data_IF_292714706621
#
_entry.id   IF_292714706621
#
_cell.length_a   1.000
_cell.length_b   1.000
_cell.length_c   1.000
_cell.angle_alpha   90.00
_cell.angle_beta   90.00
_cell.angle_gamma   90.00
#
_symmetry.space_group_name_H-M   'P 1'
#
loop_
_entity.id
_entity.type
_entity.pdbx_description
1 polymer ?
#
# COMPACT_ATOMS: atom_id res chain seq x y z
N UNK A 1 65.21 26.74 -6.20
CA UNK A 1 63.71 27.59 -5.65
C UNK A 1 62.82 26.72 -6.72
N UNK A 2 61.78 26.10 -6.19
CA UNK A 2 60.63 24.92 -6.79
C UNK A 2 59.63 25.80 -7.27
N UNK A 3 58.95 25.24 -7.98
CA UNK A 3 57.58 25.61 -9.32
C UNK A 3 56.20 25.73 -8.55
N UNK A 4 55.16 26.83 -8.75
CA UNK A 4 53.87 26.27 -7.77
C UNK A 4 53.13 25.26 -7.66
N UNK A 5 52.16 25.50 -6.87
CA UNK A 5 51.25 23.88 -6.62
C UNK A 5 50.21 24.34 -7.62
N UNK A 6 49.83 22.67 -7.83
CA UNK A 6 48.73 22.38 -9.26
C UNK A 6 47.85 22.76 -7.97
N UNK A 7 46.60 23.42 -8.40
CA UNK A 7 45.11 23.84 -8.30
C UNK A 7 44.39 22.50 -8.41
N UNK A 8 44.00 21.98 -7.38
CA UNK A 8 42.85 20.86 -7.40
C UNK A 8 41.70 21.42 -7.57
N UNK A 9 41.26 21.27 -8.58
CA UNK A 9 39.80 21.52 -8.98
C UNK A 9 39.08 21.01 -7.98
N UNK A 10 37.86 21.68 -7.44
CA UNK A 10 36.66 20.55 -6.55
C UNK A 10 35.65 19.52 -7.66
N UNK A 11 36.18 18.82 -7.06
CA UNK A 11 34.87 17.78 -7.35
C UNK A 11 33.54 18.34 -7.49
N UNK A 12 32.72 18.19 -8.52
CA UNK A 12 31.09 18.90 -8.73
C UNK A 12 30.98 18.08 -7.77
N UNK A 13 30.39 18.76 -6.67
CA UNK A 13 29.24 18.62 -5.46
C UNK A 13 27.97 17.82 -6.07
N UNK A 14 27.95 16.42 -5.79
CA UNK A 14 26.99 15.81 -6.29
C UNK A 14 25.58 16.32 -5.95
N UNK A 15 24.68 16.66 -6.50
CA UNK A 15 23.19 16.85 -6.30
C UNK A 15 22.80 16.06 -4.90
N UNK A 16 22.01 16.78 -3.81
CA UNK A 16 21.59 16.45 -2.69
C UNK A 16 20.62 15.12 -2.88
N UNK A 17 19.87 15.48 -4.44
CA UNK A 17 18.38 14.48 -5.13
C UNK A 17 19.65 12.89 -5.02
N UNK A 18 20.73 12.98 -5.34
CA UNK A 18 21.25 11.60 -5.59
C UNK A 18 21.55 10.07 -5.17
N UNK A 19 20.12 9.94 -3.92
CA UNK A 19 20.61 9.19 -2.94
C UNK A 19 20.17 7.39 -3.57
N UNK A 20 21.50 7.16 -3.66
CA UNK A 20 21.27 5.90 -5.14
C UNK A 20 20.73 4.22 -4.86
N UNK A 21 20.36 4.77 -3.69
CA UNK A 21 19.01 3.46 -2.84
C UNK A 21 17.48 3.66 -3.03
N UNK A 22 17.10 5.49 -3.62
CA UNK A 22 15.99 5.66 -3.87
C UNK A 22 15.73 5.12 -5.38
N UNK A 23 14.71 3.62 -5.02
CA UNK A 23 14.31 2.84 -6.24
C UNK A 23 12.85 3.39 -6.33
N UNK A 24 12.82 4.22 -7.32
CA UNK A 24 11.33 4.25 -7.79
C UNK A 24 10.16 3.31 -7.70
N UNK A 25 9.28 4.17 -7.05
CA UNK A 25 7.78 3.15 -6.19
C UNK A 25 7.77 1.75 -6.86
N UNK A 26 7.09 2.23 -8.61
CA UNK A 26 7.28 0.97 -9.44
C UNK A 26 7.90 -0.24 -9.50
N UNK A 27 9.02 -0.09 -8.95
CA UNK A 27 10.46 -0.95 -8.90
C UNK A 27 10.72 -2.29 -7.58
N UNK A 28 10.11 -1.58 -6.63
CA UNK A 28 9.05 -1.92 -5.30
C UNK A 28 8.53 -2.99 -4.97
N UNK A 29 8.82 -4.40 -5.08
CA UNK A 29 8.14 -5.51 -4.63
C UNK A 29 6.71 -5.28 -3.67
N UNK A 30 5.75 -6.39 -3.47
CA UNK A 30 4.48 -5.90 -3.08
C UNK A 30 5.46 -6.09 -1.44
N UNK A 31 6.53 -7.95 -1.35
CA UNK A 31 6.56 -7.86 0.04
C UNK A 31 7.11 -6.69 0.93
N UNK A 32 7.61 -5.42 0.61
CA UNK A 32 8.33 -4.39 1.11
C UNK A 32 7.39 -3.63 1.58
N UNK A 33 6.02 -3.13 1.20
CA UNK A 33 4.97 -2.41 1.73
C UNK A 33 4.09 -3.34 2.50
N UNK A 34 3.64 -4.54 2.04
CA UNK A 34 2.53 -5.67 2.68
C UNK A 34 2.94 -6.79 2.59
N UNK A 35 2.64 -7.58 4.00
CA UNK A 35 3.39 -8.53 4.30
C UNK A 35 2.24 -9.47 4.92
N UNK A 36 2.05 -11.01 5.44
CA UNK A 36 0.80 -11.59 5.54
C UNK A 36 1.20 -11.49 7.19
N UNK A 37 0.30 -11.26 7.82
CA UNK A 37 0.84 -11.14 9.34
C UNK A 37 -0.04 -13.19 9.64
N UNK A 38 1.01 -13.87 10.22
CA UNK A 38 0.18 -14.90 10.34
C UNK A 38 -0.48 -15.23 11.45
N UNK A 39 -1.08 -14.50 12.54
CA UNK A 39 -2.07 -14.35 13.40
C UNK A 39 -3.38 -14.63 12.77
N UNK A 40 -4.17 -15.16 13.39
CA UNK A 40 -5.70 -15.20 12.72
C UNK A 40 -6.46 -14.73 14.15
N UNK A 41 -6.79 -13.86 13.63
CA UNK A 41 -7.58 -12.73 14.63
C UNK A 41 -9.34 -13.03 14.90
N UNK A 42 -9.66 -13.23 16.08
CA UNK A 42 -11.01 -13.32 16.55
C UNK A 42 -11.65 -12.22 16.32
N UNK A 43 -12.90 -12.24 16.07
CA UNK A 43 -13.88 -11.04 15.85
C UNK A 43 -13.50 -9.72 16.93
N UNK A 44 -13.34 -10.07 18.29
CA UNK A 44 -13.39 -9.25 19.23
C UNK A 44 -11.98 -8.50 19.18
N UNK A 45 -10.46 -9.10 18.47
CA UNK A 45 -9.29 -8.54 18.48
C UNK A 45 -9.43 -7.74 17.19
N UNK A 46 -9.91 -7.74 16.05
CA UNK A 46 -10.52 -7.35 14.83
C UNK A 46 -10.84 -5.54 15.59
N UNK A 47 -12.12 -5.95 16.60
CA UNK A 47 -12.66 -4.71 16.54
C UNK A 47 -11.93 -4.13 18.16
N UNK A 48 -11.09 -4.35 18.65
CA UNK A 48 -10.44 -3.91 19.41
C UNK A 48 -8.88 -3.08 18.53
N UNK A 49 -8.79 -3.69 17.31
CA UNK A 49 -7.86 -3.29 16.22
C UNK A 49 -8.24 -1.92 15.88
N UNK A 50 -9.58 -1.97 15.53
CA UNK A 50 -10.05 -1.00 14.62
C UNK A 50 -10.50 0.23 15.60
N UNK A 51 -11.04 0.04 16.99
CA UNK A 51 -11.07 0.77 17.76
C UNK A 51 -9.66 1.50 18.24
N UNK A 52 -8.60 0.82 18.37
CA UNK A 52 -7.18 1.78 18.55
C UNK A 52 -7.47 2.56 17.56
N UNK A 53 -7.21 2.17 16.50
CA UNK A 53 -7.15 3.17 15.37
C UNK A 53 -7.63 3.77 15.00
N UNK A 54 -9.03 3.81 14.93
CA UNK A 54 -10.19 5.27 15.43
C UNK A 54 -9.73 6.31 16.42
N UNK A 55 -9.66 5.40 17.39
CA UNK A 55 -8.71 6.73 18.85
C UNK A 55 -7.59 7.26 18.57
N UNK A 56 -6.61 6.68 17.68
CA UNK A 56 -5.17 6.95 17.32
C UNK A 56 -5.94 8.06 16.30
N UNK A 57 -6.74 8.12 15.33
CA UNK A 57 -7.18 9.26 14.18
C UNK A 57 -8.29 10.23 14.84
N UNK A 58 -8.86 10.04 16.57
CA UNK A 58 -9.94 11.19 16.43
C UNK A 58 -9.83 12.22 16.30
N UNK A 59 -8.88 12.93 15.85
CA UNK A 59 -8.18 14.44 15.64
C UNK A 59 -8.30 14.68 14.34
N UNK A 60 -8.82 13.90 13.23
CA UNK A 60 -9.00 13.47 11.68
C UNK A 60 -10.20 13.08 11.75
N UNK A 61 -11.32 12.74 12.81
CA UNK A 61 -12.77 12.15 12.55
C UNK A 61 -12.87 11.04 12.90
N UNK A 62 -11.37 10.18 12.94
CA UNK A 62 -11.78 8.75 13.12
C UNK A 62 -11.69 7.93 12.38
N UNK A 63 -11.66 6.61 12.37
CA UNK A 63 -11.96 5.91 11.34
C UNK A 63 -13.51 5.96 10.46
N UNK A 64 -13.98 5.97 9.46
CA UNK A 64 -15.19 6.08 8.57
C UNK A 64 -15.13 4.34 7.66
N UNK A 65 -16.53 4.40 8.05
CA UNK A 65 -16.56 2.74 7.01
C UNK A 65 -17.19 3.21 6.19
N UNK A 66 -16.63 2.96 4.68
CA UNK A 66 -17.12 3.56 3.67
C UNK A 66 -18.01 2.33 2.67
N UNK A 67 -17.24 0.70 2.67
CA UNK A 67 -18.35 -0.28 2.29
C UNK A 67 -18.11 -1.36 3.19
N UNK A 68 -18.51 -2.31 2.67
CA UNK A 68 -18.52 -4.02 3.11
C UNK A 68 -18.01 -4.62 1.71
N UNK A 69 -16.39 -5.20 1.67
CA UNK A 69 -16.25 -5.41 0.57
C UNK A 69 -15.35 -7.05 0.64
N UNK A 70 -15.09 -8.02 0.00
CA UNK A 70 -14.70 -9.61 0.23
C UNK A 70 -13.48 -8.94 -0.10
N UNK A 71 -13.19 -8.45 -0.73
CA UNK A 71 -11.68 -8.66 -1.17
C UNK A 71 -11.13 -6.59 -1.95
N UNK A 72 -9.86 -6.77 -1.85
CA UNK A 72 -9.49 -5.49 -2.93
C UNK A 72 -8.89 -6.33 -4.63
N UNK A 73 -9.94 -5.62 -5.33
CA UNK A 73 -9.16 -5.88 -6.84
C UNK A 73 -7.79 -5.06 -6.97
N UNK A 74 -7.61 -3.59 -6.96
CA UNK A 74 -6.52 -3.01 -6.86
C UNK A 74 -6.82 -1.77 -7.07
N UNK A 75 -5.67 -0.81 -7.17
CA UNK A 75 -5.54 0.56 -7.74
C UNK A 75 -6.10 1.09 -8.60
N UNK A 76 -6.19 1.86 -9.31
CA UNK A 76 -6.56 2.64 -10.55
C UNK A 76 -5.99 4.03 -10.80
N UNK A 77 -5.20 4.71 -11.38
CA UNK A 77 -4.80 6.21 -11.48
C UNK A 77 -5.94 7.01 -12.35
N UNK A 78 -6.93 7.46 -12.09
CA UNK A 78 -7.15 8.26 -13.55
C UNK A 78 -7.13 9.56 -12.56
N UNK A 79 -6.28 10.23 -13.95
CA UNK A 79 -5.99 11.72 -14.04
C UNK A 79 -5.03 11.87 -12.86
N UNK A 80 -5.23 12.53 -11.87
CA UNK A 80 -4.33 12.54 -10.60
C UNK A 80 -4.50 12.12 -9.63
N UNK A 81 -5.88 11.54 -9.42
CA UNK A 81 -6.63 10.64 -8.60
C UNK A 81 -6.33 9.41 -8.29
N UNK A 82 -5.90 8.67 -7.51
CA UNK A 82 -5.74 7.06 -7.15
C UNK A 82 -7.36 6.25 -6.27
N UNK A 83 -7.73 5.42 -6.97
CA UNK A 83 -8.91 5.05 -6.79
C UNK A 83 -9.00 3.47 -6.10
N UNK A 84 -9.26 3.01 -5.48
CA UNK A 84 -9.68 1.53 -4.75
C UNK A 84 -10.56 0.82 -5.04
N UNK A 85 -10.33 -0.38 -5.86
CA UNK A 85 -11.76 -0.98 -6.20
C UNK A 85 -11.68 -1.83 -5.48
N UNK A 86 -13.01 -1.85 -5.15
CA UNK A 86 -13.29 -3.20 -3.81
C UNK A 86 -14.42 -4.27 -4.36
N UNK A 87 -14.17 -5.65 -4.26
CA UNK A 87 -15.29 -6.61 -4.77
C UNK A 87 -16.35 -6.40 -3.35
N UNK A 88 -17.82 -5.83 -3.81
CA UNK A 88 -18.56 -5.66 -3.10
C UNK A 88 -19.91 -6.64 -2.83
N UNK A 89 -20.13 -7.53 -4.06
CA UNK A 89 -21.07 -8.47 -4.15
C UNK A 89 -19.73 -9.89 -4.95
N UNK A 90 -20.67 -11.02 -4.47
CA UNK A 90 -19.88 -12.37 -4.75
C UNK A 90 -20.62 -13.44 -4.88
N UNK A 91 -20.77 -14.53 -5.65
CA UNK A 91 -21.83 -15.43 -5.76
C UNK A 91 -21.04 -16.57 -6.04
N UNK A 92 -21.05 -17.87 -5.05
CA UNK A 92 -20.27 -18.93 -5.30
C UNK A 92 -21.07 -19.79 -6.59
N UNK A 93 -20.35 -20.05 -7.52
CA UNK A 93 -20.37 -20.65 -9.10
C UNK A 93 -20.32 -22.27 -8.83
N UNK A 94 -19.44 -22.38 -7.94
CA UNK A 94 -18.67 -24.13 -8.09
C UNK A 94 -17.84 -24.42 -6.43
N UNK A 95 -17.22 -25.39 -6.69
CA UNK A 95 -16.03 -25.83 -5.67
C UNK A 95 -14.98 -26.88 -6.70
N UNK A 96 -13.57 -26.74 -6.06
CA UNK A 96 -12.95 -27.86 -7.10
C UNK A 96 -11.24 -28.06 -6.01
N UNK A 97 -11.71 -29.43 -5.38
CA UNK A 97 -10.79 -29.95 -4.64
C UNK A 97 -10.94 -29.05 -3.16
N UNK A 98 -12.44 -28.73 -2.99
CA UNK A 98 -12.50 -28.11 -1.52
C UNK A 98 -12.98 -26.57 -1.37
N UNK A 99 -11.83 -26.08 -2.48
CA UNK A 99 -11.99 -24.69 -2.53
C UNK A 99 -12.97 -24.12 -3.47
N UNK A 100 -13.92 -23.03 -2.58
CA UNK A 100 -14.81 -22.70 -3.24
C UNK A 100 -14.63 -21.40 -4.47
N UNK A 101 -15.41 -21.42 -5.95
CA UNK A 101 -15.14 -20.23 -6.63
C UNK A 101 -15.88 -19.58 -6.75
N UNK A 102 -15.67 -18.12 -6.79
CA UNK A 102 -16.93 -17.12 -6.94
C UNK A 102 -16.83 -15.85 -7.87
N UNK A 103 -17.69 -16.24 -8.16
CA UNK A 103 -18.28 -14.77 -9.94
C UNK A 103 -18.00 -13.62 -8.76
N UNK A 104 -17.81 -12.65 -9.32
CA UNK A 104 -17.67 -11.12 -9.13
C UNK A 104 -19.30 -10.72 -9.37
N UNK A 105 -20.15 -10.13 -8.96
CA UNK A 105 -21.48 -10.13 -9.18
C UNK A 105 -21.34 -8.20 -8.24
N UNK A 106 -20.58 -7.87 -8.01
CA UNK A 106 -20.68 -5.94 -8.14
C UNK A 106 -19.30 -5.35 -7.12
N UNK A 107 -19.07 -4.96 -8.01
CA UNK A 107 -17.81 -3.94 -7.39
C UNK A 107 -17.94 -2.65 -7.18
N UNK A 108 -17.17 -2.22 -6.45
CA UNK A 108 -17.05 -0.38 -6.23
C UNK A 108 -15.96 0.32 -6.13
N UNK A 109 -15.45 1.70 -6.46
CA UNK A 109 -14.47 2.16 -6.38
C UNK A 109 -14.78 3.33 -5.69
N UNK A 110 -13.55 3.84 -4.77
CA UNK A 110 -13.79 5.01 -3.58
C UNK A 110 -12.22 5.34 -4.47
#
# INVERSE_FOLDING_TARGET
GSPPEGGTSPLPAGNPGDDPQRHHPRDLRLSHFAREDPHVYAPAEIQAMLDAVHDGNARAGGLRPVCKAYGIIGTVRFLDCFYLTLITNRRKVGQIGGNAIYSIKGTETV
#
